data_IF_700922245959
#
_entry.id   IF_700922245959
#
_cell.length_a   1.000
_cell.length_b   1.000
_cell.length_c   1.000
_cell.angle_alpha   90.00
_cell.angle_beta   90.00
_cell.angle_gamma   90.00
#
_symmetry.space_group_name_H-M   'P 1'
#
loop_
_entity.id
_entity.type
_entity.pdbx_description
1 polymer ?
#
# COMPACT_ATOMS: atom_id res chain seq x y z
N UNK A 1 -46.17 55.85 -6.44
CA UNK A 1 -44.92 55.02 -6.97
C UNK A 1 -44.94 54.68 -5.21
N UNK A 2 -44.61 53.29 -4.92
CA UNK A 2 -43.18 52.80 -4.27
C UNK A 2 -43.18 51.54 -5.39
N UNK A 3 -41.80 51.30 -5.87
CA UNK A 3 -40.29 50.77 -5.11
C UNK A 3 -40.00 49.47 -4.94
N UNK A 4 -39.10 49.30 -6.38
CA UNK A 4 -39.08 47.93 -6.67
C UNK A 4 -38.16 47.14 -5.93
N UNK A 5 -38.10 46.45 -4.89
CA UNK A 5 -37.06 46.47 -4.16
C UNK A 5 -35.91 45.23 -5.40
N UNK A 6 -35.03 44.88 -4.43
CA UNK A 6 -33.90 44.12 -5.76
C UNK A 6 -34.11 43.04 -5.98
N UNK A 7 -34.53 42.09 -6.81
CA UNK A 7 -34.34 40.68 -7.11
C UNK A 7 -32.76 40.24 -7.56
N UNK A 8 -31.91 41.21 -7.42
CA UNK A 8 -30.60 40.98 -7.62
C UNK A 8 -30.02 40.37 -6.35
N UNK A 9 -30.17 40.73 -5.11
CA UNK A 9 -29.91 39.62 -4.23
C UNK A 9 -30.27 38.37 -3.56
N UNK A 10 -31.04 38.10 -3.88
CA UNK A 10 -31.86 37.03 -3.88
C UNK A 10 -31.18 35.45 -4.86
N UNK A 11 -30.97 36.14 -5.81
CA UNK A 11 -29.70 35.33 -7.24
C UNK A 11 -28.24 35.38 -6.91
N UNK A 12 -28.05 36.47 -6.36
CA UNK A 12 -26.63 36.60 -5.29
C UNK A 12 -26.08 35.26 -4.10
N UNK A 13 -27.36 35.34 -3.36
CA UNK A 13 -27.22 34.74 -2.32
C UNK A 13 -27.33 32.78 -2.81
N UNK A 14 -28.14 32.90 -3.50
CA UNK A 14 -28.46 31.41 -4.27
C UNK A 14 -27.22 31.26 -4.68
N UNK A 15 -26.47 31.43 -5.58
CA UNK A 15 -24.99 31.29 -6.23
C UNK A 15 -24.58 31.34 -5.33
N UNK A 16 -23.98 32.20 -4.01
CA UNK A 16 -23.10 32.15 -3.37
C UNK A 16 -23.47 30.77 -2.90
N UNK A 17 -24.34 29.95 -2.33
CA UNK A 17 -24.56 28.70 -1.73
C UNK A 17 -24.55 27.53 -2.53
N UNK A 18 -24.58 27.51 -3.71
CA UNK A 18 -24.28 26.55 -4.82
C UNK A 18 -22.59 26.61 -5.06
N UNK A 19 -22.02 27.89 -5.39
CA UNK A 19 -20.83 27.62 -5.52
C UNK A 19 -19.82 27.05 -3.91
N UNK A 20 -20.60 27.47 -2.93
CA UNK A 20 -19.35 27.06 -1.05
C UNK A 20 -20.43 25.88 -1.20
N UNK A 21 -20.93 25.33 -1.85
CA UNK A 21 -21.54 24.08 -1.53
C UNK A 21 -20.88 23.21 -2.17
N UNK A 22 -20.32 23.37 -3.64
CA UNK A 22 -19.60 22.60 -5.14
C UNK A 22 -17.73 22.65 -4.31
N UNK A 23 -17.69 23.90 -4.36
CA UNK A 23 -16.54 23.72 -3.33
C UNK A 23 -15.95 22.92 -2.04
N UNK A 24 -16.90 22.65 -1.44
CA UNK A 24 -16.72 21.55 -0.45
C UNK A 24 -17.31 20.17 -0.55
N UNK A 25 -18.12 19.83 -2.10
CA UNK A 25 -17.85 18.53 -2.27
C UNK A 25 -16.98 18.49 -2.65
N UNK A 26 -15.94 19.42 -3.71
CA UNK A 26 -14.95 18.68 -4.64
C UNK A 26 -13.92 18.85 -3.35
N UNK A 27 -13.43 19.76 -2.82
CA UNK A 27 -12.77 19.10 -2.13
C UNK A 27 -12.81 18.52 -0.46
N UNK A 28 -13.98 17.60 -0.52
CA UNK A 28 -14.24 16.74 0.59
C UNK A 28 -13.87 15.78 -0.34
N UNK A 29 -14.14 15.12 -1.61
CA UNK A 29 -13.93 14.26 -2.77
C UNK A 29 -12.49 13.80 -2.63
N UNK A 30 -11.96 15.04 -3.01
CA UNK A 30 -10.46 14.77 -3.07
C UNK A 30 -9.73 14.40 -1.67
N UNK A 31 -10.00 14.79 -0.64
CA UNK A 31 -9.08 15.00 0.74
C UNK A 31 -10.03 13.76 1.44
N UNK A 32 -11.03 13.14 1.43
CA UNK A 32 -11.97 12.35 1.48
C UNK A 32 -11.33 10.91 1.46
N UNK A 33 -11.92 9.69 2.72
CA UNK A 33 -11.15 8.31 2.98
C UNK A 33 -10.23 7.88 1.68
N UNK A 34 -9.75 7.84 1.07
CA UNK A 34 -8.89 6.63 0.47
C UNK A 34 -8.46 5.69 1.71
N UNK A 35 -8.46 6.43 2.72
CA UNK A 35 -7.91 5.34 4.17
C UNK A 35 -9.42 4.11 4.79
N UNK A 36 -10.25 4.75 4.13
CA UNK A 36 -10.88 3.78 4.59
C UNK A 36 -11.26 2.35 3.48
N UNK A 37 -10.46 2.07 2.32
CA UNK A 37 -10.79 1.35 1.53
C UNK A 37 -9.55 0.27 1.79
N UNK A 38 -8.07 1.19 2.85
CA UNK A 38 -7.14 -0.29 2.74
C UNK A 38 -7.54 -0.81 4.29
N UNK A 39 -8.88 -0.21 4.95
CA UNK A 39 -9.12 -0.82 6.38
C UNK A 39 -10.42 -1.87 5.56
N UNK A 40 -10.86 -1.96 4.65
CA UNK A 40 -11.92 -3.32 4.30
C UNK A 40 -11.26 -4.38 3.91
N UNK A 41 -10.02 -4.74 4.64
CA UNK A 41 -9.83 -5.90 4.26
C UNK A 41 -10.37 -7.18 5.54
N UNK A 42 -12.09 -6.78 6.32
CA UNK A 42 -12.37 -7.72 6.61
C UNK A 42 -13.77 -8.42 6.30
N UNK A 43 -13.53 -8.34 4.93
CA UNK A 43 -14.95 -9.42 4.56
C UNK A 43 -14.38 -10.86 3.79
N UNK A 44 -12.97 -11.08 4.69
CA UNK A 44 -12.28 -12.38 5.31
C UNK A 44 -13.92 -13.17 5.57
N UNK A 45 -14.03 -14.37 4.51
CA UNK A 45 -14.66 -15.61 4.97
C UNK A 45 -14.48 -16.22 6.26
N UNK A 46 -15.44 -16.06 7.45
CA UNK A 46 -15.45 -16.55 8.78
C UNK A 46 -14.91 -17.91 8.95
N UNK A 47 -14.22 -18.48 7.84
CA UNK A 47 -13.03 -19.56 7.99
C UNK A 47 -11.72 -19.54 6.84
N UNK A 48 -11.50 -18.68 6.50
CA UNK A 48 -10.14 -18.24 5.84
C UNK A 48 -8.83 -18.86 7.08
N UNK A 49 -8.60 -19.13 6.82
CA UNK A 49 -6.69 -18.89 7.69
C UNK A 49 -6.21 -17.62 7.46
N UNK A 50 -5.44 -17.03 8.70
CA UNK A 50 -5.28 -16.07 8.83
C UNK A 50 -3.69 -16.16 8.39
N UNK A 51 -3.21 -14.74 7.73
CA UNK A 51 -1.56 -15.20 7.90
C UNK A 51 -0.91 -15.39 9.28
N UNK A 52 -0.10 -15.87 9.29
CA UNK A 52 0.98 -16.22 10.47
C UNK A 52 2.18 -15.10 10.76
N UNK A 53 2.58 -15.03 12.12
CA UNK A 53 3.47 -13.55 12.56
C UNK A 53 4.72 -14.55 11.92
N UNK A 54 5.13 -13.89 11.15
CA UNK A 54 7.09 -14.41 10.31
C UNK A 54 7.97 -14.22 11.76
N UNK A 55 8.65 -14.77 11.74
CA UNK A 55 9.79 -13.99 12.29
C UNK A 55 10.57 -13.19 12.20
N UNK A 56 10.93 -11.89 13.01
CA UNK A 56 11.12 -10.81 12.44
C UNK A 56 13.47 -10.41 12.60
N UNK A 57 13.97 -11.87 13.20
CA UNK A 57 15.41 -11.68 13.29
C UNK A 57 15.73 -13.15 13.34
N UNK A 58 16.52 -13.66 11.89
CA UNK A 58 17.07 -14.97 12.27
C UNK A 58 18.05 -15.33 11.09
N UNK A 59 19.01 -16.16 11.49
CA UNK A 59 20.24 -16.54 10.21
C UNK A 59 19.93 -17.48 9.98
N UNK A 60 20.26 -17.86 8.65
CA UNK A 60 20.42 -19.10 8.10
C UNK A 60 20.85 -19.22 6.32
N UNK A 61 20.58 -20.27 6.04
CA UNK A 61 20.99 -21.08 4.49
C UNK A 61 19.84 -20.29 3.60
N UNK A 62 19.96 -19.47 2.26
CA UNK A 62 19.48 -19.73 0.97
C UNK A 62 19.57 -20.11 -0.17
N UNK A 63 18.95 -20.89 -1.07
CA UNK A 63 19.07 -21.14 -2.52
C UNK A 63 17.90 -20.37 -3.22
N UNK A 64 18.72 -19.23 -4.40
CA UNK A 64 18.23 -18.81 -4.54
C UNK A 64 18.18 -18.90 -6.56
N UNK A 65 16.97 -19.23 -6.76
CA UNK A 65 17.28 -19.53 -8.19
C UNK A 65 16.77 -18.47 -8.98
N UNK A 66 17.60 -17.96 -10.06
CA UNK A 66 17.52 -16.46 -11.37
C UNK A 66 17.40 -17.29 -12.40
N UNK A 67 15.80 -16.79 -12.86
CA UNK A 67 15.17 -17.89 -14.51
C UNK A 67 16.62 -16.68 -15.45
N UNK A 68 16.96 -15.33 -15.15
CA UNK A 68 17.99 -15.11 -16.20
C UNK A 68 19.13 -15.48 -16.25
N UNK A 69 19.57 -16.07 -15.88
CA UNK A 69 20.64 -17.13 -15.67
C UNK A 69 20.61 -18.54 -15.73
N UNK A 70 19.71 -18.94 -15.26
CA UNK A 70 19.34 -20.73 -15.17
C UNK A 70 19.79 -21.12 -14.06
N UNK A 71 20.75 -20.75 -13.30
CA UNK A 71 21.07 -21.38 -12.14
C UNK A 71 20.71 -21.06 -10.82
N UNK A 72 20.98 -21.78 -10.42
CA UNK A 72 20.94 -21.74 -8.26
C UNK A 72 21.99 -21.30 -7.90
N UNK A 73 21.58 -20.01 -7.16
CA UNK A 73 23.48 -19.44 -5.99
C UNK A 73 23.16 -19.78 -4.45
N UNK A 74 23.63 -20.11 -3.58
CA UNK A 74 23.64 -20.58 -1.96
C UNK A 74 24.22 -19.54 -1.59
N UNK A 75 23.87 -19.01 -0.53
CA UNK A 75 24.24 -17.83 0.25
C UNK A 75 23.92 -18.29 1.75
N UNK A 76 24.80 -17.97 2.74
CA UNK A 76 24.42 -17.30 3.91
C UNK A 76 23.95 -16.32 4.30
N UNK A 77 22.72 -16.02 5.09
CA UNK A 77 21.62 -15.16 4.94
C UNK A 77 21.47 -14.65 6.49
N UNK A 78 21.56 -13.57 6.76
CA UNK A 78 21.45 -12.88 8.09
C UNK A 78 20.11 -11.98 7.77
N UNK A 79 18.83 -12.26 8.34
CA UNK A 79 17.47 -11.24 8.09
C UNK A 79 17.33 -10.61 9.24
N UNK A 80 17.08 -9.32 9.45
CA UNK A 80 16.91 -7.89 10.15
C UNK A 80 15.56 -7.53 9.75
N UNK A 81 14.52 -7.74 10.12
CA UNK A 81 13.30 -7.24 9.73
C UNK A 81 13.03 -5.85 10.82
N UNK A 82 13.79 -5.75 11.81
CA UNK A 82 13.32 -4.90 13.11
C UNK A 82 14.10 -3.65 12.35
N UNK A 83 15.10 -3.81 11.88
CA UNK A 83 16.28 -3.05 11.56
C UNK A 83 16.15 -2.57 9.84
N UNK A 84 15.52 -3.32 9.21
CA UNK A 84 15.22 -3.11 7.72
C UNK A 84 16.78 -3.35 6.98
N UNK A 85 17.13 -4.84 7.55
CA UNK A 85 18.60 -4.75 6.86
C UNK A 85 18.70 -6.23 6.94
N UNK A 86 19.24 -6.69 5.53
CA UNK A 86 19.91 -8.09 5.06
C UNK A 86 20.72 -8.22 4.51
N UNK A 87 21.83 -9.27 5.37
CA UNK A 87 23.25 -9.68 4.42
C UNK A 87 23.07 -10.55 3.81
N UNK A 88 23.58 -11.05 2.37
CA UNK A 88 23.81 -12.21 2.08
C UNK A 88 25.01 -12.22 1.61
N UNK A 89 25.58 -13.25 1.85
CA UNK A 89 26.82 -13.83 2.21
C UNK A 89 27.09 -15.18 0.95
N UNK A 90 27.98 -14.85 -0.23
CA UNK A 90 27.45 -16.08 -0.97
C UNK A 90 28.53 -17.51 -0.62
N UNK A 91 27.96 -18.52 -1.23
CA UNK A 91 28.81 -19.24 -0.16
C UNK A 91 29.08 -20.01 -1.63
N UNK A 92 30.58 -19.68 -1.73
CA UNK A 92 31.41 -20.50 -3.41
C UNK A 92 31.85 -21.86 -2.51
N UNK A 93 31.04 -22.89 -2.55
CA UNK A 93 30.78 -24.19 -2.53
C UNK A 93 31.33 -24.93 -4.04
N UNK A 94 32.70 -25.03 -4.55
CA UNK A 94 32.85 -25.85 -5.80
C UNK A 94 31.56 -26.54 -6.06
N UNK A 95 31.26 -26.27 -7.65
CA UNK A 95 30.57 -26.85 -7.88
C UNK A 95 30.47 -28.31 -7.38
N UNK A 96 29.10 -28.59 -6.95
CA UNK A 96 29.02 -30.24 -6.22
C UNK A 96 28.60 -30.52 -7.21
N UNK A 97 28.95 -31.18 -9.08
CA UNK A 97 28.42 -31.59 -9.93
C UNK A 97 27.52 -32.64 -9.64
N UNK A 98 26.08 -32.07 -10.18
CA UNK A 98 24.81 -32.89 -10.05
C UNK A 98 25.20 -34.63 -10.42
N UNK A 99 25.17 -35.32 -8.95
CA UNK A 99 25.19 -36.96 -9.83
C UNK A 99 24.32 -37.08 -11.03
N UNK A 100 24.38 -37.47 -12.07
CA UNK A 100 23.69 -37.75 -13.08
C UNK A 100 22.98 -39.48 -12.85
#
# INVERSE_FOLDING_TARGET
MPGRAPLRGALGALRAWLLGGFWVWALGGIYGPRAAALRAGTWGNPGAPRPCQAPQQWEGRQVLYRQSSGRNSRALLSYDGLNQRVRVLDERKALIPCKR
#
